data_IF_487613401078
#
_entry.id   IF_487613401078
#
_cell.length_a   1.000
_cell.length_b   1.000
_cell.length_c   1.000
_cell.angle_alpha   90.00
_cell.angle_beta   90.00
_cell.angle_gamma   90.00
#
_symmetry.space_group_name_H-M   'P 1'
#
loop_
_entity.id
_entity.type
_entity.pdbx_description
1 polymer ?
#
# COMPACT_ATOMS: atom_id res chain seq x y z
N UNK A 1 11.12 7.04 -9.44
CA UNK A 1 11.15 6.13 -10.12
C UNK A 1 10.05 6.14 -10.88
N UNK A 2 10.21 5.93 -12.03
CA UNK A 2 8.88 5.91 -13.05
C UNK A 2 8.49 4.75 -12.89
N UNK A 3 7.32 3.85 -12.95
CA UNK A 3 6.73 2.39 -12.90
C UNK A 3 6.84 1.98 -14.25
N UNK A 4 8.16 1.52 -14.25
CA UNK A 4 9.28 1.03 -15.91
C UNK A 4 7.91 -0.62 -15.84
N UNK A 5 6.63 0.05 -17.40
CA UNK A 5 6.09 -0.96 -17.90
C UNK A 5 6.78 -2.73 -17.23
N UNK A 6 6.23 -2.73 -16.21
CA UNK A 6 5.94 -4.42 -15.66
C UNK A 6 4.68 -5.01 -16.27
N UNK A 7 4.54 -5.99 -17.16
CA UNK A 7 3.64 -6.86 -17.87
C UNK A 7 3.09 -8.01 -16.59
N UNK A 8 2.22 -7.71 -16.32
CA UNK A 8 1.46 -9.16 -15.21
C UNK A 8 1.48 -10.02 -16.57
N UNK A 9 1.64 -11.10 -16.00
CA UNK A 9 1.29 -12.29 -16.72
C UNK A 9 -0.42 -12.26 -16.83
N UNK A 10 -0.56 -13.30 -17.99
CA UNK A 10 -2.15 -13.02 -18.76
C UNK A 10 -3.29 -13.67 -18.01
N UNK A 11 -3.20 -14.21 -16.63
CA UNK A 11 -4.16 -14.36 -15.79
C UNK A 11 -4.38 -13.73 -14.80
N UNK A 12 -3.43 -12.56 -14.34
CA UNK A 12 -3.24 -11.29 -13.33
C UNK A 12 -3.72 -10.09 -14.09
N UNK A 13 -4.09 -9.65 -12.90
CA UNK A 13 -4.45 -8.42 -13.28
C UNK A 13 -4.60 -7.18 -11.85
N UNK A 14 -4.43 -6.24 -11.87
CA UNK A 14 -4.34 -4.99 -10.77
C UNK A 14 -5.97 -5.06 -10.14
N UNK A 15 -6.05 -5.14 -9.34
CA UNK A 15 -7.55 -4.62 -8.77
C UNK A 15 -7.76 -3.24 -8.90
N UNK A 16 -6.92 -2.54 -7.93
CA UNK A 16 -6.41 -0.92 -8.30
C UNK A 16 -5.70 -0.34 -9.28
N UNK A 17 -6.31 0.88 -9.38
CA UNK A 17 -5.62 1.74 -10.76
C UNK A 17 -4.60 2.80 -9.75
N UNK A 18 -3.60 3.94 -10.08
CA UNK A 18 -3.20 4.86 -9.83
C UNK A 18 -4.18 6.17 -9.16
N UNK A 19 -5.55 5.74 -10.04
CA UNK A 19 -6.59 6.93 -9.93
C UNK A 19 -7.22 6.63 -8.79
N UNK A 20 -7.33 5.52 -8.85
CA UNK A 20 -8.29 4.46 -6.80
C UNK A 20 -7.48 5.02 -6.08
N UNK A 21 -6.46 5.10 -6.06
CA UNK A 21 -5.37 5.75 -4.57
C UNK A 21 -5.34 6.73 -4.40
N UNK A 22 -5.25 7.71 -6.01
CA UNK A 22 -5.23 9.47 -5.61
C UNK A 22 -6.55 9.68 -5.49
N UNK A 23 -7.72 9.62 -5.60
CA UNK A 23 -9.08 9.45 -5.47
C UNK A 23 -9.18 9.48 -4.11
N UNK A 24 -8.94 8.29 -3.35
CA UNK A 24 -9.10 7.77 -1.78
C UNK A 24 -8.07 8.51 -1.47
N UNK A 25 -6.76 9.18 -1.22
CA UNK A 25 -6.07 10.18 -1.00
C UNK A 25 -6.55 11.44 -0.87
N UNK A 26 -6.59 11.60 -1.95
CA UNK A 26 -6.85 13.46 -2.03
C UNK A 26 -5.74 13.71 -2.18
N UNK A 27 -5.66 15.18 -1.46
CA UNK A 27 -4.37 15.61 -1.07
C UNK A 27 -3.46 15.18 -0.44
N UNK A 28 -3.70 13.87 0.78
CA UNK A 28 -2.74 12.95 1.38
C UNK A 28 -1.99 12.27 0.46
N UNK A 29 -1.88 12.32 -0.40
CA UNK A 29 -1.01 11.83 -1.91
C UNK A 29 -0.24 12.49 -2.13
N UNK A 30 0.47 13.87 -1.78
CA UNK A 30 1.27 14.61 -1.21
C UNK A 30 2.62 13.78 -0.40
N UNK A 31 2.31 13.02 0.47
CA UNK A 31 2.88 12.18 1.49
C UNK A 31 2.74 10.61 1.51
N UNK A 32 2.76 10.23 0.22
CA UNK A 32 3.23 9.10 -0.67
C UNK A 32 4.50 9.37 -1.38
N UNK A 33 5.11 8.41 -1.10
CA UNK A 33 6.77 8.38 -1.43
C UNK A 33 6.81 7.67 -2.64
N UNK A 34 6.00 6.30 -2.02
CA UNK A 34 6.22 5.15 -3.45
C UNK A 34 4.76 4.73 -3.61
N UNK A 35 4.54 4.15 -4.85
CA UNK A 35 3.40 3.85 -5.02
C UNK A 35 3.56 2.88 -6.03
N UNK A 36 3.91 1.41 -5.61
CA UNK A 36 4.30 0.28 -6.64
C UNK A 36 3.20 -0.46 -6.89
N UNK A 37 2.91 -0.98 -8.21
CA UNK A 37 1.90 -2.05 -8.71
C UNK A 37 3.07 -3.49 -8.65
N UNK A 38 2.82 -4.10 -7.88
CA UNK A 38 3.61 -5.21 -7.49
C UNK A 38 3.67 -6.47 -8.93
N UNK A 39 4.70 -7.30 -9.16
CA UNK A 39 4.35 -8.42 -10.55
C UNK A 39 3.89 -10.05 -9.60
N UNK A 40 4.48 -9.62 -8.32
CA UNK A 40 4.69 -10.85 -7.58
C UNK A 40 3.89 -12.35 -8.00
N UNK A 41 4.31 -13.44 -8.49
CA UNK A 41 4.17 -14.73 -8.00
C UNK A 41 3.20 -14.95 -6.89
N UNK A 42 3.81 -14.75 -5.96
CA UNK A 42 3.43 -15.13 -5.06
C UNK A 42 3.14 -14.10 -3.50
N UNK A 43 2.33 -12.93 -3.83
CA UNK A 43 1.47 -12.51 -2.81
C UNK A 43 0.84 -13.16 -2.10
N UNK A 44 0.57 -14.14 -2.21
CA UNK A 44 -0.90 -15.11 -1.30
C UNK A 44 -2.06 -13.88 -1.39
N UNK A 45 -2.93 -14.14 -0.24
CA UNK A 45 -4.09 -13.41 -0.48
C UNK A 45 -3.37 -11.94 -0.32
N UNK A 46 -2.83 -11.09 -0.25
CA UNK A 46 -2.36 -9.67 -0.25
C UNK A 46 -2.61 -9.32 -1.10
N UNK A 47 -3.86 -7.77 -1.12
CA UNK A 47 -4.44 -7.62 -2.32
C UNK A 47 -3.58 -5.76 -1.89
N UNK A 48 -3.23 -5.39 -1.01
CA UNK A 48 -3.00 -3.95 -0.77
C UNK A 48 -2.27 -4.31 0.58
N UNK A 49 -1.01 -3.08 0.31
CA UNK A 49 0.10 -2.98 1.58
C UNK A 49 0.05 -1.51 1.54
N UNK A 50 0.23 -0.77 3.12
CA UNK A 50 0.96 0.40 3.25
C UNK A 50 1.40 0.23 4.41
N UNK A 51 3.00 1.33 4.12
CA UNK A 51 3.73 1.24 5.06
C UNK A 51 4.09 2.57 5.52
N UNK A 52 4.46 2.72 6.46
CA UNK A 52 5.14 3.87 7.14
C UNK A 52 6.47 3.68 7.30
N UNK A 53 7.28 4.25 6.32
CA UNK A 53 8.97 4.23 6.80
C UNK A 53 9.50 5.57 7.80
N UNK A 54 9.98 5.10 9.03
CA UNK A 54 10.42 6.43 10.07
C UNK A 54 11.88 6.75 9.45
N UNK A 55 12.39 7.56 9.59
CA UNK A 55 13.74 8.49 9.91
C UNK A 55 14.61 7.36 10.46
N UNK A 56 15.53 6.58 10.07
CA UNK A 56 16.42 5.69 10.50
C UNK A 56 17.63 6.37 10.67
N UNK A 57 17.75 6.58 12.46
CA UNK A 57 19.13 7.20 13.02
C UNK A 57 20.35 6.79 13.39
N UNK A 58 20.89 5.75 12.13
CA UNK A 58 21.64 5.02 11.78
C UNK A 58 22.82 5.74 11.82
N UNK A 59 23.62 6.32 12.65
CA UNK A 59 24.75 7.14 12.21
C UNK A 59 26.13 6.45 11.59
N UNK A 60 26.16 5.08 11.37
CA UNK A 60 27.22 4.35 10.61
C UNK A 60 26.07 4.27 9.13
N UNK A 61 26.17 4.91 8.12
CA UNK A 61 26.06 4.33 6.85
C UNK A 61 24.99 3.24 6.02
N UNK A 62 23.96 3.39 6.87
CA UNK A 62 22.84 2.03 6.88
C UNK A 62 21.93 2.51 7.19
N UNK A 63 21.50 4.39 6.62
CA UNK A 63 20.24 4.76 7.48
C UNK A 63 19.34 5.05 6.15
N UNK A 64 17.64 4.68 6.40
CA UNK A 64 16.67 5.16 5.51
C UNK A 64 17.35 6.57 5.09
N UNK A 65 17.23 6.93 3.02
CA UNK A 65 17.42 7.91 3.15
C UNK A 65 16.87 8.54 3.35
N UNK A 66 16.43 10.17 3.69
CA UNK A 66 15.44 11.06 4.06
C UNK A 66 14.29 11.43 2.80
N UNK A 67 14.57 10.89 1.50
CA UNK A 67 13.75 11.07 0.60
C UNK A 67 12.45 9.91 0.43
N UNK A 68 12.96 8.68 1.15
CA UNK A 68 12.31 7.28 1.12
C UNK A 68 11.05 7.59 2.92
N UNK A 69 11.95 8.46 3.62
CA UNK A 69 10.72 8.69 4.54
C UNK A 69 9.19 9.45 4.20
N UNK A 70 8.51 8.55 4.55
CA UNK A 70 6.93 8.55 4.56
C UNK A 70 6.02 7.27 3.98
N UNK A 71 4.81 7.26 3.39
CA UNK A 71 4.11 6.44 2.54
C UNK A 71 4.74 5.76 1.78
N UNK A 72 5.08 4.33 1.80
CA UNK A 72 4.87 3.50 0.92
C UNK A 72 3.30 2.54 0.53
N UNK A 73 3.45 2.33 -0.62
CA UNK A 73 1.54 1.91 -0.95
C UNK A 73 2.11 1.06 -1.79
N UNK A 74 1.56 -0.65 -2.23
CA UNK A 74 1.85 -1.70 -2.53
C UNK A 74 0.29 -2.25 -2.70
N UNK A 75 0.29 -2.68 -4.36
CA UNK A 75 -0.77 -2.95 -4.90
C UNK A 75 -0.25 -4.42 -5.40
N UNK A 76 -0.95 -5.40 -5.23
CA UNK A 76 -0.57 -6.46 -5.47
C UNK A 76 -2.07 -7.26 -6.88
N UNK A 77 -1.46 -7.78 -7.32
CA UNK A 77 -1.97 -8.59 -8.55
C UNK A 77 -2.86 -9.16 -8.21
N UNK A 78 -4.44 -9.94 -8.65
CA UNK A 78 -5.20 -10.70 -8.19
C UNK A 78 -5.26 -11.63 -9.57
N UNK A 79 -6.08 -12.64 -9.26
CA UNK A 79 -6.41 -13.36 -10.68
C UNK A 79 -7.59 -12.44 -11.50
N UNK A 80 -7.23 -12.82 -13.08
CA UNK A 80 -8.02 -11.73 -13.69
C UNK A 80 -9.42 -11.90 -13.77
N UNK A 81 -10.18 -13.04 -13.75
CA UNK A 81 -11.54 -13.61 -13.29
C UNK A 81 -11.73 -13.04 -12.57
N UNK A 82 -11.31 -12.46 -11.30
CA UNK A 82 -11.77 -11.98 -9.96
C UNK A 82 -11.66 -10.47 -9.67
N UNK A 83 -10.90 -9.68 -10.84
CA UNK A 83 -10.66 -8.89 -10.79
C UNK A 83 -11.61 -7.35 -10.28
N UNK A 84 -12.50 -7.48 -11.07
CA UNK A 84 -13.55 -6.93 -11.36
C UNK A 84 -14.50 -7.13 -9.66
N UNK A 85 -14.55 -8.05 -9.09
CA UNK A 85 -15.44 -8.48 -7.82
C UNK A 85 -14.38 -8.12 -6.67
N UNK A 86 -13.19 -8.09 -6.71
CA UNK A 86 -12.04 -7.58 -5.61
C UNK A 86 -11.84 -6.22 -5.76
N UNK A 87 -11.81 -5.62 -6.77
CA UNK A 87 -11.88 -3.85 -7.28
C UNK A 87 -12.73 -3.14 -6.46
N UNK A 88 -14.63 -4.18 -6.75
CA UNK A 88 -15.42 -3.65 -5.78
C UNK A 88 -15.22 -3.61 -4.04
N UNK A 89 -15.08 -5.20 -3.87
CA UNK A 89 -14.79 -4.74 -2.30
C UNK A 89 -13.79 -3.66 -1.90
N UNK A 90 -12.57 -3.73 -2.65
CA UNK A 90 -11.42 -2.76 -2.11
C UNK A 90 -11.77 -1.36 -2.29
N UNK A 91 -12.62 -0.67 -2.96
CA UNK A 91 -13.22 0.08 -3.29
C UNK A 91 -14.49 0.51 -1.96
N UNK A 92 -15.23 -0.30 -1.69
CA UNK A 92 -16.19 -0.12 -0.61
C UNK A 92 -15.38 -0.46 0.65
N UNK A 93 -14.42 -1.04 1.07
CA UNK A 93 -14.01 -1.50 2.55
C UNK A 93 -12.89 -0.89 3.02
N UNK A 94 -11.48 -1.51 1.85
CA UNK A 94 -10.05 -1.39 2.06
C UNK A 94 -9.92 0.21 1.76
N UNK A 95 -9.93 1.08 0.68
CA UNK A 95 -9.43 2.10 0.49
C UNK A 95 -10.43 3.37 1.44
N UNK A 96 -11.10 3.35 2.47
CA UNK A 96 -11.50 4.15 3.57
C UNK A 96 -10.79 3.91 4.55
N UNK A 97 -10.28 2.74 4.56
CA UNK A 97 -9.30 2.17 5.79
C UNK A 97 -8.14 2.73 5.68
N UNK A 98 -7.49 2.48 4.52
CA UNK A 98 -6.68 2.93 4.00
C UNK A 98 -6.24 4.51 4.24
N UNK A 99 -7.18 5.14 3.68
CA UNK A 99 -7.51 6.59 3.79
C UNK A 99 -7.26 6.91 5.50
N UNK A 100 -8.39 6.38 6.52
CA UNK A 100 -7.83 6.19 7.81
C UNK A 100 -7.06 6.19 8.23
N UNK A 101 -5.63 5.04 8.04
CA UNK A 101 -4.56 5.26 8.83
C UNK A 101 -3.76 5.45 8.13
N UNK A 102 -3.50 6.21 6.96
CA UNK A 102 -2.63 7.48 6.69
C UNK A 102 -3.53 8.58 7.75
N UNK A 103 -4.61 8.65 7.93
CA UNK A 103 -4.78 10.30 8.41
C UNK A 103 -4.40 9.86 10.02
N UNK A 104 -4.35 8.87 10.68
CA UNK A 104 -3.75 8.38 11.87
C UNK A 104 -2.20 9.12 11.96
N UNK A 105 -1.96 8.20 10.84
CA UNK A 105 -0.40 8.17 10.72
C UNK A 105 0.09 9.93 11.00
N UNK A 106 -0.48 10.68 9.81
CA UNK A 106 -0.06 11.87 9.40
C UNK A 106 -0.14 12.65 11.20
N UNK A 107 -1.20 12.54 11.51
CA UNK A 107 -1.82 13.13 13.08
C UNK A 107 -0.93 12.84 14.68
N UNK A 108 -0.41 11.30 14.06
CA UNK A 108 0.09 10.46 15.16
C UNK A 108 1.63 11.07 15.84
N UNK A 109 1.85 10.99 17.09
CA UNK A 109 2.75 12.19 17.80
C UNK A 109 4.67 11.57 17.09
N UNK A 110 5.58 12.18 17.75
CA UNK A 110 6.84 12.16 16.97
C UNK A 110 7.12 10.55 18.09
N UNK A 111 6.66 10.19 18.97
CA UNK A 111 6.99 8.94 18.60
C UNK A 111 6.82 7.29 18.10
N UNK A 112 5.50 7.34 17.69
CA UNK A 112 4.77 6.71 16.47
C UNK A 112 5.48 7.21 15.49
N UNK A 113 5.69 8.29 14.88
CA UNK A 113 6.67 8.86 13.76
C UNK A 113 8.17 8.15 13.32
N UNK A 114 8.68 7.54 14.47
CA UNK A 114 9.88 7.26 14.79
C UNK A 114 10.19 5.97 14.97
N UNK A 115 8.96 4.96 14.71
CA UNK A 115 9.11 3.51 14.43
C UNK A 115 8.58 3.17 12.85
N UNK A 116 8.87 2.54 12.54
CA UNK A 116 8.11 1.63 11.12
C UNK A 116 6.80 1.46 11.64
N UNK A 117 6.03 1.52 10.71
CA UNK A 117 4.71 0.56 10.46
C UNK A 117 4.25 -0.07 9.57
N UNK A 118 3.60 -0.57 9.24
CA UNK A 118 2.69 -1.44 8.36
C UNK A 118 1.41 -1.97 8.49
N UNK A 119 0.72 -1.81 7.36
CA UNK A 119 -0.69 -2.31 7.43
C UNK A 119 -1.02 -3.15 6.25
N UNK A 120 -1.65 -4.39 6.43
CA UNK A 120 -1.66 -5.06 4.94
C UNK A 120 -3.35 -5.77 5.17
N UNK A 121 -3.71 -5.58 3.95
CA UNK A 121 -5.37 -5.94 3.32
C UNK A 121 -5.18 -6.99 2.72
N UNK A 122 -5.84 -8.46 3.04
CA UNK A 122 -5.68 -10.03 2.64
C UNK A 122 -7.45 -9.82 1.96
N UNK A 123 -7.15 -10.77 1.15
CA UNK A 123 -8.50 -11.30 0.31
C UNK A 123 -8.82 -12.62 0.68
N UNK A 124 -10.03 -13.08 1.92
CA UNK A 124 -10.40 -14.88 1.56
C UNK A 124 -11.65 -14.50 1.36
N UNK A 125 -12.16 -15.83 0.82
CA UNK A 125 -13.46 -16.08 0.44
C UNK A 125 -14.48 -14.60 -0.13
N UNK A 126 -13.84 -13.82 -0.88
CA UNK A 126 -14.69 -12.52 -0.77
C UNK A 126 -14.78 -11.52 -0.32
N UNK A 127 -14.29 -11.90 1.25
CA UNK A 127 -13.81 -10.48 2.17
C UNK A 127 -12.90 -9.98 2.35
N UNK A 128 -12.23 -8.57 2.20
CA UNK A 128 -11.13 -8.03 2.77
C UNK A 128 -10.91 -7.73 4.20
N UNK A 129 -10.01 -8.85 4.83
CA UNK A 129 -9.41 -7.98 6.02
C UNK A 129 -7.97 -7.31 5.80
N UNK A 130 -7.83 -6.64 7.31
CA UNK A 130 -7.09 -5.90 7.54
C UNK A 130 -6.14 -6.21 9.17
N UNK A 131 -4.86 -6.09 8.89
CA UNK A 131 -4.06 -6.31 9.67
C UNK A 131 -2.35 -5.73 10.04
N UNK A 132 -2.43 -5.40 11.18
CA UNK A 132 -0.84 -4.94 11.32
C UNK A 132 0.46 -5.52 11.16
N UNK A 133 1.05 -5.74 10.41
CA UNK A 133 2.60 -6.44 10.75
C UNK A 133 2.60 -6.62 11.89
N UNK A 134 2.85 -7.74 12.16
CA UNK A 134 3.23 -8.93 13.50
C UNK A 134 4.83 -8.77 13.34
#
# INVERSE_FOLDING_TARGET
>A
MSARNRRLPRHLAWPLTTTDISECLGPRMTRVRDLMFLSGHDSGPLVLGVTWLAPSRRNYGGGVHPDMVGFHIDVHPVAATERSATRAVLRAQVLPQLREWVTRAITADETWQLTDHAYYWRTSDGRCTGSPER
#
